data_IF_214839573052
#
_entry.id   IF_214839573052
#
_cell.length_a   1.000
_cell.length_b   1.000
_cell.length_c   1.000
_cell.angle_alpha   90.00
_cell.angle_beta   90.00
_cell.angle_gamma   90.00
#
_symmetry.space_group_name_H-M   'P 1'
#
loop_
_entity.id
_entity.type
_entity.pdbx_description
1 polymer ?
#
# COMPACT_ATOMS: atom_id res chain seq x y z
N UNK A 1 4.51 14.70 35.56
CA UNK A 1 4.71 13.60 34.89
C UNK A 1 3.18 14.04 33.98
N UNK A 2 4.07 14.70 32.92
CA UNK A 2 2.88 15.04 31.55
C UNK A 2 2.47 13.61 31.19
N UNK A 3 1.23 12.82 31.08
CA UNK A 3 0.73 11.90 30.05
C UNK A 3 0.88 12.35 28.48
N UNK A 4 2.15 11.78 27.95
CA UNK A 4 1.92 11.62 26.57
C UNK A 4 0.62 11.32 25.83
N UNK A 5 -0.21 12.44 25.65
CA UNK A 5 -1.46 11.82 24.74
C UNK A 5 -1.37 11.45 23.70
N UNK A 6 -1.31 10.43 23.37
CA UNK A 6 -1.15 9.83 21.79
C UNK A 6 -1.93 10.29 20.71
N UNK A 7 -1.29 10.60 20.20
CA UNK A 7 -1.96 12.16 18.77
C UNK A 7 -2.92 11.16 18.33
N UNK A 8 -2.81 10.05 17.69
CA UNK A 8 -3.28 9.01 17.39
C UNK A 8 -3.78 7.69 18.05
N UNK A 9 -5.05 7.43 18.83
CA UNK A 9 -5.51 6.36 19.39
C UNK A 9 -6.75 5.32 18.68
N UNK A 10 -7.17 4.45 18.89
CA UNK A 10 -7.88 3.50 18.44
C UNK A 10 -8.57 2.37 19.72
N UNK A 11 -9.59 2.73 20.29
CA UNK A 11 -10.52 2.14 20.93
C UNK A 11 -10.83 0.56 20.62
N UNK A 12 -10.81 -0.22 20.98
CA UNK A 12 -11.57 -1.74 20.32
C UNK A 12 -12.21 -1.77 19.54
N UNK A 13 -12.52 -2.10 18.68
CA UNK A 13 -13.55 -2.31 17.37
C UNK A 13 -13.58 -1.06 16.92
N UNK A 14 -12.64 0.55 17.07
CA UNK A 14 -13.01 1.58 15.96
C UNK A 14 -12.28 0.99 14.82
N UNK A 15 -13.28 1.38 13.32
CA UNK A 15 -12.76 1.77 12.44
C UNK A 15 -12.38 3.31 11.74
N UNK A 16 -11.28 3.59 11.35
CA UNK A 16 -11.00 4.79 10.78
C UNK A 16 -11.55 4.26 9.20
N UNK A 17 -12.23 5.37 8.58
CA UNK A 17 -12.93 5.06 7.02
C UNK A 17 -11.75 6.71 6.67
N UNK A 18 -11.42 6.11 5.24
CA UNK A 18 -10.28 7.07 4.62
C UNK A 18 -10.70 6.90 3.15
N UNK A 19 -11.43 7.68 2.64
CA UNK A 19 -11.46 8.00 1.35
C UNK A 19 -10.71 8.87 0.20
N UNK A 20 -8.94 9.25 0.57
CA UNK A 20 -7.83 9.63 0.33
C UNK A 20 -6.65 9.14 0.76
N UNK A 21 -5.70 10.08 0.49
CA UNK A 21 -4.40 9.46 1.05
C UNK A 21 -4.38 9.84 2.52
N UNK A 22 -3.65 8.98 3.14
CA UNK A 22 -3.26 9.04 4.22
C UNK A 22 -1.57 9.22 5.01
N UNK A 23 -1.46 10.15 5.39
CA UNK A 23 -0.06 10.08 5.88
C UNK A 23 0.17 10.38 7.05
N UNK A 24 1.36 10.24 8.06
CA UNK A 24 1.69 10.59 9.33
C UNK A 24 3.39 11.11 9.32
N UNK A 25 3.40 11.67 9.96
CA UNK A 25 4.65 12.19 10.73
C UNK A 25 5.26 11.83 12.25
N UNK A 26 4.50 10.90 12.52
CA UNK A 26 4.31 10.53 13.64
C UNK A 26 5.83 9.75 13.53
N UNK A 27 6.89 10.17 15.11
CA UNK A 27 8.19 9.51 14.91
C UNK A 27 8.51 8.88 16.47
N UNK A 28 7.67 8.93 17.34
CA UNK A 28 7.28 8.11 18.72
C UNK A 28 6.26 7.41 18.51
N UNK A 29 6.81 5.78 18.95
CA UNK A 29 5.58 4.93 18.42
C UNK A 29 4.13 4.97 19.71
N UNK A 30 4.70 5.45 20.64
CA UNK A 30 3.37 6.24 21.88
C UNK A 30 2.58 6.94 21.18
N UNK A 31 2.51 7.46 20.22
CA UNK A 31 1.81 8.53 19.33
C UNK A 31 0.87 7.98 18.50
N UNK A 32 1.23 6.75 18.42
CA UNK A 32 0.39 5.49 17.56
C UNK A 32 -0.06 4.16 18.02
N UNK A 33 -0.89 4.72 18.96
CA UNK A 33 -1.95 3.22 20.15
C UNK A 33 -3.34 2.97 18.74
N UNK A 34 -3.11 2.08 17.50
CA UNK A 34 -3.74 2.00 16.57
C UNK A 34 -4.41 0.68 16.87
N UNK A 35 -3.11 -0.46 17.36
CA UNK A 35 -3.35 -1.75 17.50
C UNK A 35 -4.80 -2.27 17.42
N UNK A 36 -5.52 -1.74 18.04
CA UNK A 36 -6.91 -1.72 18.57
C UNK A 36 -7.48 -1.71 17.73
N UNK A 37 -7.66 -1.08 16.86
CA UNK A 37 -8.87 -0.74 15.31
C UNK A 37 -8.57 -1.03 14.29
N UNK A 38 -9.28 -0.72 13.30
CA UNK A 38 -9.21 -0.90 11.85
C UNK A 38 -8.82 0.41 11.29
N UNK A 39 -7.92 0.35 10.35
CA UNK A 39 -8.06 1.76 8.92
C UNK A 39 -8.94 1.06 7.78
N UNK A 40 -9.68 1.72 7.37
CA UNK A 40 -10.74 1.14 5.78
C UNK A 40 -10.04 2.32 4.85
N UNK A 41 -9.43 1.84 4.15
CA UNK A 41 -8.70 2.72 2.92
C UNK A 41 -10.05 2.28 1.63
N UNK A 42 -11.21 3.13 1.71
CA UNK A 42 -12.67 3.11 1.16
C UNK A 42 -12.69 4.09 0.81
N UNK A 43 -11.95 5.29 -0.15
CA UNK A 43 -12.01 5.65 -1.78
C UNK A 43 -12.28 5.46 -2.69
N UNK A 44 -12.29 6.15 -3.66
CA UNK A 44 -12.46 5.77 -5.64
C UNK A 44 -11.24 5.87 -5.67
N UNK A 45 -10.77 5.17 -6.93
CA UNK A 45 -9.22 5.77 -7.08
C UNK A 45 -8.11 4.91 -6.46
N UNK A 46 -6.66 5.51 -6.76
CA UNK A 46 -5.89 5.30 -5.44
C UNK A 46 -5.84 6.40 -4.81
N UNK A 47 -5.30 6.08 -4.01
CA UNK A 47 -4.83 6.37 -2.64
C UNK A 47 -3.44 5.96 -1.83
N UNK A 48 -2.96 6.21 -1.67
CA UNK A 48 -1.37 6.85 -1.03
C UNK A 48 -1.94 6.41 0.30
N UNK A 49 -0.60 5.27 1.00
CA UNK A 49 -1.00 5.26 2.80
C UNK A 49 0.95 4.97 2.80
N UNK A 50 0.78 6.08 3.92
CA UNK A 50 2.40 6.52 4.54
C UNK A 50 2.72 5.17 5.25
N UNK A 51 3.57 4.41 5.32
CA UNK A 51 4.43 3.34 6.59
C UNK A 51 4.95 4.23 7.58
N UNK A 52 5.32 3.31 8.59
CA UNK A 52 6.18 3.55 9.48
C UNK A 52 7.11 2.67 10.03
N UNK A 53 7.71 3.00 10.71
CA UNK A 53 8.43 1.72 11.47
C UNK A 53 10.08 1.30 11.15
N UNK A 54 10.84 0.73 11.99
CA UNK A 54 12.12 -0.56 11.21
C UNK A 54 11.42 -1.69 10.55
N UNK A 55 12.40 -1.77 9.46
CA UNK A 55 11.77 -3.53 9.26
C UNK A 55 12.43 -4.35 9.62
N UNK A 56 11.78 -5.15 11.16
CA UNK A 56 11.94 -6.05 12.05
C UNK A 56 12.26 -7.50 11.68
N UNK A 57 11.81 -7.94 10.06
CA UNK A 57 11.85 -8.74 9.57
C UNK A 57 10.85 -10.26 10.55
N UNK A 58 11.50 -11.17 9.76
CA UNK A 58 10.41 -12.25 10.59
C UNK A 58 11.49 -13.07 11.28
N UNK A 59 11.39 -13.94 12.63
CA UNK A 59 10.10 -14.18 13.48
C UNK A 59 9.84 -13.05 13.73
N UNK A 60 8.37 -11.98 14.49
CA UNK A 60 7.96 -11.41 14.91
C UNK A 60 7.56 -11.74 16.50
N UNK A 61 8.16 -11.75 17.35
CA UNK A 61 8.33 -11.96 18.60
C UNK A 61 7.68 -10.58 19.74
N UNK A 62 8.13 -9.32 19.02
CA UNK A 62 7.52 -8.23 19.38
C UNK A 62 7.60 -7.00 19.41
N UNK A 63 6.81 -6.49 18.58
CA UNK A 63 6.62 -4.94 17.57
C UNK A 63 6.00 -3.90 18.67
N UNK A 64 5.71 -3.92 20.23
CA UNK A 64 5.55 -3.09 20.86
C UNK A 64 6.28 -1.73 20.78
N UNK A 65 7.56 -1.68 20.62
CA UNK A 65 8.14 -0.56 20.58
C UNK A 65 8.53 0.11 18.70
N UNK A 66 7.46 -0.39 18.02
CA UNK A 66 7.63 -0.25 16.60
C UNK A 66 5.99 0.28 16.53
N UNK A 67 5.84 0.55 14.92
CA UNK A 67 5.12 1.12 14.37
C UNK A 67 4.38 -0.10 13.88
N UNK A 68 2.68 0.24 14.17
CA UNK A 68 1.82 -0.93 13.76
C UNK A 68 0.45 -0.32 13.44
N UNK A 69 -0.62 -1.19 12.87
CA UNK A 69 -1.88 -0.52 12.80
C UNK A 69 -2.59 -2.27 13.46
N UNK A 70 -3.82 -2.57 14.20
CA UNK A 70 -4.63 -3.40 13.96
C UNK A 70 -4.57 -4.32 12.94
N UNK A 71 -5.83 -3.84 12.02
CA UNK A 71 -6.07 -4.34 10.77
C UNK A 71 -6.43 -3.02 10.31
N UNK A 72 -6.00 -3.67 8.59
CA UNK A 72 -6.72 -2.83 7.46
C UNK A 72 -7.37 -3.43 6.35
N UNK A 73 -8.55 -2.56 6.30
CA UNK A 73 -9.43 -3.19 5.00
C UNK A 73 -9.01 -1.88 4.14
N UNK A 74 -8.94 -3.10 3.04
CA UNK A 74 -8.69 -2.48 1.47
C UNK A 74 -10.10 -2.09 0.66
N UNK A 75 -10.97 -1.60 0.42
CA UNK A 75 -12.32 -1.18 -0.63
C UNK A 75 -13.57 -1.68 -0.20
N UNK A 76 -14.76 -1.99 -0.93
CA UNK A 76 -15.73 -2.17 -0.57
C UNK A 76 -15.84 -3.27 -0.92
N UNK A 77 -17.38 -3.89 -1.16
CA UNK A 77 -17.87 -4.81 -2.20
C UNK A 77 -18.47 -4.87 -3.05
N UNK A 78 -18.60 -3.20 -3.25
CA UNK A 78 -18.97 -2.94 -4.62
C UNK A 78 -17.99 -1.74 -5.05
N UNK A 79 -16.85 -1.15 -4.04
CA UNK A 79 -16.33 -0.53 -5.07
C UNK A 79 -14.42 -1.01 -4.96
N UNK A 80 -14.23 -0.65 -6.02
CA UNK A 80 -12.67 -0.73 -5.95
C UNK A 80 -11.87 0.58 -5.42
N UNK A 81 -10.66 -0.18 -4.86
CA UNK A 81 -9.94 1.01 -4.69
C UNK A 81 -8.64 0.88 -4.49
N UNK A 82 -7.66 1.26 -4.95
CA UNK A 82 -6.07 0.66 -5.09
C UNK A 82 -5.62 2.01 -4.09
N UNK A 83 -4.82 1.08 -3.25
CA UNK A 83 -3.93 1.39 -2.12
C UNK A 83 -2.55 1.57 -2.24
N UNK A 84 -1.54 2.45 -2.76
CA UNK A 84 -0.62 2.19 -2.84
C UNK A 84 0.04 2.94 -1.23
N UNK A 85 1.71 1.66 -0.71
CA UNK A 85 2.29 2.31 0.19
C UNK A 85 3.27 2.85 -0.52
N UNK A 86 3.91 3.87 0.29
CA UNK A 86 5.06 4.95 0.19
C UNK A 86 5.20 5.24 1.55
N UNK A 87 7.06 5.26 1.40
CA UNK A 87 7.93 5.91 2.20
C UNK A 87 7.98 7.38 1.65
N UNK A 88 7.46 8.14 2.06
CA UNK A 88 7.69 9.38 1.62
C UNK A 88 8.29 10.68 3.24
N UNK A 89 7.99 10.05 4.05
CA UNK A 89 8.07 10.96 5.15
C UNK A 89 9.06 9.41 6.41
N UNK A 90 10.61 9.88 6.68
CA UNK A 90 10.97 9.30 7.93
C UNK A 90 10.30 9.71 9.14
N UNK A 91 9.39 8.19 9.73
CA UNK A 91 8.69 8.36 10.38
C UNK A 91 8.96 6.76 11.21
N UNK A 92 8.69 7.30 12.67
CA UNK A 92 9.22 6.00 13.58
C UNK A 92 9.84 5.02 13.28
N UNK A 93 11.38 4.96 13.87
CA UNK A 93 11.91 4.76 14.38
C UNK A 93 12.99 4.21 13.30
N UNK A 94 13.29 4.78 11.82
CA UNK A 94 13.91 3.73 10.76
C UNK A 94 14.83 3.73 10.78
N UNK A 95 15.40 2.33 10.13
CA UNK A 95 16.23 1.20 10.52
C UNK A 95 17.46 1.84 10.12
N UNK A 96 18.76 1.37 10.25
CA UNK A 96 19.83 2.21 10.30
C UNK A 96 20.12 2.00 8.56
N UNK A 97 20.67 3.07 8.04
CA UNK A 97 21.15 3.55 6.39
C UNK A 97 19.81 3.68 5.54
N UNK A 98 19.14 4.21 6.17
CA UNK A 98 17.69 4.52 5.05
C UNK A 98 16.98 3.27 4.68
N UNK A 99 17.34 2.53 5.20
CA UNK A 99 16.03 1.12 4.98
C UNK A 99 14.54 2.24 4.78
N UNK A 100 14.11 1.17 3.95
CA UNK A 100 12.59 1.85 3.60
C UNK A 100 12.03 1.07 5.22
N UNK A 101 10.83 2.09 5.27
CA UNK A 101 9.80 1.63 6.93
C UNK A 101 9.04 0.81 5.53
N UNK A 102 8.16 0.07 7.10
CA UNK A 102 7.56 -1.36 6.64
C UNK A 102 6.04 -1.38 7.54
N UNK A 103 5.01 -1.79 6.20
CA UNK A 103 3.73 -2.11 7.26
C UNK A 103 3.63 -3.41 8.12
N UNK A 104 3.12 -2.91 9.44
CA UNK A 104 3.20 -3.79 10.28
C UNK A 104 1.46 -4.16 10.44
N UNK A 105 0.64 -4.84 10.16
CA UNK A 105 -0.81 -5.30 10.40
C UNK A 105 -0.75 -6.30 11.29
N UNK A 106 -1.51 -6.22 12.76
CA UNK A 106 -1.17 -6.90 13.66
C UNK A 106 -2.18 -8.18 13.58
N UNK A 107 -3.05 -7.91 13.12
CA UNK A 107 -4.91 -8.85 13.46
C UNK A 107 -5.04 -8.81 14.77
N UNK A 108 -6.13 -9.32 14.54
CA UNK A 108 -7.16 -9.48 15.74
C UNK A 108 -6.87 -9.96 16.64
N UNK A 109 -6.95 -10.84 18.22
CA UNK A 109 -6.81 -12.05 18.89
C UNK A 109 -7.90 -12.69 18.85
N UNK A 110 -9.22 -12.84 18.42
CA UNK A 110 -10.44 -13.21 17.92
C UNK A 110 -10.52 -13.75 16.45
N UNK A 111 -9.53 -13.91 15.83
CA UNK A 111 -9.04 -14.84 14.40
C UNK A 111 -9.52 -13.57 13.39
N UNK A 112 -9.36 -12.13 13.63
CA UNK A 112 -9.70 -11.65 12.48
C UNK A 112 -8.09 -11.03 11.85
N UNK A 113 -7.70 -11.55 10.44
CA UNK A 113 -6.56 -11.63 9.81
C UNK A 113 -6.16 -9.98 10.24
N UNK A 114 -4.69 -9.22 9.79
CA UNK A 114 -4.24 -7.84 10.04
C UNK A 114 -5.27 -7.37 8.58
N UNK A 115 -5.11 -7.82 7.58
CA UNK A 115 -5.60 -7.53 6.13
C UNK A 115 -6.82 -8.42 5.52
N UNK A 116 -7.43 -7.58 4.91
CA UNK A 116 -8.96 -8.00 4.25
C UNK A 116 -9.20 -6.96 3.26
N UNK A 117 -9.01 -7.38 1.46
CA UNK A 117 -9.15 -6.75 0.63
C UNK A 117 -10.56 -7.18 0.04
N UNK A 118 -11.34 -6.20 -0.30
CA UNK A 118 -12.89 -6.46 -0.84
C UNK A 118 -12.76 -5.45 -2.23
N UNK A 119 -14.01 -7.00 -3.18
CA UNK A 119 -14.73 -5.95 -4.25
C UNK A 119 -13.69 -6.11 -5.25
N UNK A 120 -12.34 -6.69 -5.66
CA UNK A 120 -11.51 -6.26 -7.01
C UNK A 120 -10.24 -5.65 -6.34
N UNK A 121 -10.56 -4.69 -5.05
CA UNK A 121 -9.75 -4.02 -4.62
C UNK A 121 -8.10 -4.68 -4.76
N UNK A 122 -7.17 -3.51 -4.84
CA UNK A 122 -5.38 -3.75 -4.69
C UNK A 122 -4.77 -3.02 -3.67
N UNK A 123 -4.20 -3.71 -2.68
CA UNK A 123 -3.15 -3.34 -1.94
C UNK A 123 -1.65 -3.51 -2.77
N UNK A 124 -1.18 -2.67 -3.32
CA UNK A 124 0.07 -2.11 -3.70
C UNK A 124 0.97 -1.54 -2.71
N UNK A 125 1.94 -2.71 -2.71
CA UNK A 125 3.20 -2.60 -1.46
C UNK A 125 4.58 -1.67 -2.23
N UNK A 126 4.77 -1.39 -3.40
CA UNK A 126 5.05 -0.19 -4.36
C UNK A 126 6.31 -0.74 -3.61
N UNK A 127 6.95 -2.34 -3.79
CA UNK A 127 8.69 -2.49 -3.70
C UNK A 127 8.63 -2.38 -1.75
N UNK A 128 8.08 -1.98 -0.72
CA UNK A 128 8.28 -1.58 0.68
C UNK A 128 7.53 -3.22 1.11
N UNK A 129 8.14 -3.53 2.25
CA UNK A 129 7.64 -4.60 3.03
C UNK A 129 6.46 -4.65 3.83
N UNK A 130 5.75 -5.66 3.47
CA UNK A 130 4.36 -5.73 4.82
C UNK A 130 4.15 -7.03 5.55
N UNK A 131 3.88 -6.84 6.88
CA UNK A 131 3.59 -8.51 7.28
C UNK A 131 2.49 -8.29 8.52
N UNK A 132 1.88 -9.64 8.03
CA UNK A 132 0.66 -9.41 8.70
C UNK A 132 0.43 -10.70 9.62
N UNK A 133 -0.41 -9.99 10.44
CA UNK A 133 -0.67 -11.37 11.78
C UNK A 133 -1.85 -11.57 10.85
N UNK A 134 -1.80 -13.13 11.13
CA UNK A 134 -3.15 -14.63 10.88
C UNK A 134 -3.06 -15.45 11.98
N UNK A 135 -4.22 -16.00 11.68
CA UNK A 135 -4.47 -17.11 12.69
C UNK A 135 -3.29 -18.17 12.67
N UNK A 136 -2.63 -18.55 12.05
CA UNK A 136 -1.53 -18.73 11.95
C UNK A 136 -0.32 -18.69 12.17
N UNK A 137 -0.28 -17.27 12.40
CA UNK A 137 0.55 -16.32 12.83
C UNK A 137 1.12 -15.20 11.60
N UNK A 138 2.66 -14.54 11.89
CA UNK A 138 2.42 -13.90 10.94
C UNK A 138 3.04 -14.28 9.40
N UNK A 139 2.80 -13.33 8.41
CA UNK A 139 2.74 -13.79 7.03
C UNK A 139 3.63 -12.11 6.54
N UNK A 140 4.58 -12.85 5.77
CA UNK A 140 5.20 -11.47 4.67
C UNK A 140 4.79 -11.97 3.60
N UNK A 141 4.29 -10.75 3.27
CA UNK A 141 3.30 -10.82 2.09
C UNK A 141 4.18 -10.31 0.99
N UNK A 142 5.23 -9.85 0.85
CA UNK A 142 6.32 -9.98 0.05
C UNK A 142 7.12 -11.57 -0.70
N UNK A 143 6.91 -12.45 0.47
CA UNK A 143 7.07 -13.61 0.17
C UNK A 143 6.15 -14.60 -0.19
N UNK A 144 4.80 -14.15 -0.42
CA UNK A 144 3.60 -14.89 -0.94
C UNK A 144 3.89 -15.13 -2.13
N UNK A 145 4.50 -14.45 -3.48
CA UNK A 145 4.68 -14.20 -4.71
C UNK A 145 5.48 -14.67 -5.62
N UNK A 146 5.11 -15.77 -6.33
CA UNK A 146 6.23 -16.57 -6.96
C UNK A 146 7.14 -16.30 -8.29
N UNK A 147 8.14 -16.49 -8.55
CA UNK A 147 9.26 -15.90 -9.02
C UNK A 147 9.01 -15.24 -10.50
N UNK A 148 8.71 -14.14 -10.46
CA UNK A 148 8.08 -13.66 -12.18
C UNK A 148 6.48 -13.04 -11.69
N UNK A 149 5.84 -13.05 -10.24
CA UNK A 149 4.54 -12.69 -10.15
C UNK A 149 4.88 -11.57 -9.24
N UNK A 150 3.90 -10.59 -9.82
CA UNK A 150 4.06 -8.67 -9.40
C UNK A 150 2.41 -9.10 -8.60
N UNK A 151 1.52 -9.23 -8.82
CA UNK A 151 -0.04 -9.67 -8.70
C UNK A 151 -0.34 -11.35 -8.07
N UNK A 152 -0.82 -11.26 -6.90
CA UNK A 152 -1.71 -12.58 -6.31
C UNK A 152 -2.89 -12.20 -5.95
N UNK A 153 -3.93 -13.09 -6.46
CA UNK A 153 -5.01 -12.91 -5.60
C UNK A 153 -4.96 -12.92 -4.05
N UNK A 154 -5.79 -12.08 -2.82
CA UNK A 154 -5.69 -12.29 -1.50
C UNK A 154 -7.30 -11.99 -1.20
N UNK A 155 -7.52 -12.49 -0.43
CA UNK A 155 -9.21 -12.36 0.07
C UNK A 155 -10.10 -12.18 -1.75
N UNK A 156 -10.68 -11.22 -1.30
CA UNK A 156 -11.97 -10.68 -2.51
C UNK A 156 -11.45 -9.51 -3.69
N UNK A 157 -9.64 -9.88 -3.13
CA UNK A 157 -9.20 -8.71 -4.12
C UNK A 157 -7.59 -9.20 -5.08
N UNK A 158 -6.94 -8.10 -4.62
CA UNK A 158 -4.93 -8.85 -4.82
C UNK A 158 -4.12 -7.97 -4.22
N UNK A 159 -3.32 -8.49 -3.92
CA UNK A 159 -1.78 -8.25 -3.86
C UNK A 159 -0.78 -7.56 -4.59
N UNK A 160 -0.68 -6.62 -4.88
CA UNK A 160 0.68 -6.24 -5.87
C UNK A 160 1.82 -5.74 -5.14
N UNK A 161 3.46 -6.32 -5.85
CA UNK A 161 4.41 -6.19 -5.40
C UNK A 161 4.94 -4.52 -5.84
N UNK A 162 4.33 -3.89 -7.05
CA UNK A 162 4.79 -3.10 -7.39
C UNK A 162 3.80 -1.86 -8.52
N UNK A 163 3.90 -1.16 -8.32
CA UNK A 163 3.29 -0.52 -9.38
C UNK A 163 3.58 -0.67 -10.67
N UNK A 164 2.08 -0.65 -11.40
CA UNK A 164 2.22 -0.82 -13.23
C UNK A 164 2.18 0.02 -13.78
N UNK A 165 3.69 0.18 -14.53
CA UNK A 165 3.18 1.85 -15.11
C UNK A 165 2.15 1.79 -16.14
N UNK A 166 1.74 0.70 -16.80
CA UNK A 166 1.20 1.02 -17.72
C UNK A 166 -0.30 0.71 -18.00
N UNK A 167 -0.65 0.64 -16.82
CA UNK A 167 -2.07 0.27 -16.35
C UNK A 167 -2.50 1.84 -15.69
N UNK A 168 -2.97 3.02 -16.61
CA UNK A 168 -3.11 4.06 -16.60
C UNK A 168 -4.79 4.69 -15.85
N UNK A 169 -5.41 3.50 -15.93
CA UNK A 169 -6.64 3.65 -15.05
C UNK A 169 -6.87 3.17 -14.17
N UNK A 170 -5.87 2.75 -13.57
CA UNK A 170 -5.22 1.55 -12.08
C UNK A 170 -6.82 0.45 -12.23
N UNK A 171 -7.28 0.35 -13.10
CA UNK A 171 -8.25 -0.89 -13.04
C UNK A 171 -7.54 -2.41 -12.33
N UNK A 172 -6.14 -2.47 -12.48
CA UNK A 172 -5.66 -3.36 -12.33
C UNK A 172 -5.08 -4.45 -13.43
N UNK A 173 -5.93 -4.03 -14.90
CA UNK A 173 -5.39 -4.65 -15.70
C UNK A 173 -5.48 -4.35 -17.28
N UNK A 174 -4.21 -4.38 -17.47
CA UNK A 174 -3.13 -3.53 -19.14
C UNK A 174 -4.10 -4.03 -19.68
N UNK A 175 -4.76 -3.45 -20.82
CA UNK A 175 -5.58 -3.89 -21.81
C UNK A 175 -5.86 -2.24 -22.89
N UNK A 176 -6.92 -2.57 -23.65
CA UNK A 176 -6.98 -0.95 -24.45
C UNK A 176 -7.62 0.06 -23.63
N UNK A 177 -7.40 -0.30 -22.95
CA UNK A 177 -8.22 1.07 -22.35
C UNK A 177 -7.03 1.77 -21.73
N UNK A 178 -5.59 1.60 -21.17
CA UNK A 178 -4.73 2.32 -21.02
C UNK A 178 -4.21 2.63 -22.28
N UNK A 179 -3.94 2.01 -23.36
CA UNK A 179 -3.39 2.22 -24.98
C UNK A 179 -4.45 3.68 -25.03
N UNK A 180 -5.57 3.96 -25.11
CA UNK A 180 -6.45 5.00 -25.50
C UNK A 180 -6.09 6.25 -24.50
N UNK A 181 -5.79 5.56 -22.94
CA UNK A 181 -5.78 6.82 -22.12
C UNK A 181 -4.29 7.60 -22.59
N UNK A 182 -3.02 7.06 -22.85
CA UNK A 182 -1.69 6.95 -23.40
C UNK A 182 -1.48 7.60 -24.25
N UNK A 183 -2.18 7.34 -25.23
CA UNK A 183 -2.57 7.78 -26.67
C UNK A 183 -3.03 9.39 -26.67
N UNK A 184 -4.16 9.35 -25.81
CA UNK A 184 -4.97 10.76 -25.95
C UNK A 184 -4.25 12.09 -25.42
N UNK A 185 -3.65 11.37 -23.77
CA UNK A 185 -2.90 11.84 -23.11
C UNK A 185 -1.59 12.91 -24.15
N UNK A 186 -0.77 11.95 -24.42
CA UNK A 186 0.29 11.92 -25.31
C UNK A 186 -0.07 13.41 -26.12
N UNK A 187 -1.12 12.59 -27.20
CA UNK A 187 -1.65 14.03 -27.93
C UNK A 187 -2.09 15.17 -27.44
N UNK A 188 -2.61 15.43 -26.14
CA UNK A 188 -3.28 16.43 -25.77
C UNK A 188 -1.79 16.84 -25.45
N UNK A 189 -1.11 16.77 -24.98
CA UNK A 189 -0.43 17.15 -23.55
C UNK A 189 -0.53 16.95 -22.74
N UNK A 190 -0.86 15.99 -21.89
CA UNK A 190 -1.57 15.67 -20.66
C UNK A 190 -0.57 14.82 -19.88
N UNK A 191 0.19 15.16 -18.49
CA UNK A 191 0.73 14.72 -17.95
C UNK A 191 1.31 13.57 -17.44
N UNK A 192 -0.18 12.58 -17.41
CA UNK A 192 -0.67 11.14 -17.32
C UNK A 192 -0.16 10.28 -18.62
N UNK A 193 0.23 10.79 -19.41
CA UNK A 193 1.20 10.47 -20.44
C UNK A 193 3.29 10.43 -20.20
N UNK A 194 3.66 11.48 -19.21
CA UNK A 194 4.74 11.60 -18.97
C UNK A 194 5.21 10.68 -17.62
N UNK A 195 5.79 9.21 -18.21
CA UNK A 195 6.02 8.03 -17.42
C UNK A 195 6.96 8.19 -17.16
N UNK A 196 7.85 8.79 -17.95
CA UNK A 196 9.16 8.44 -17.19
C UNK A 196 9.82 9.96 -15.66
N UNK A 197 8.62 10.46 -15.88
CA UNK A 197 8.66 11.66 -15.04
C UNK A 197 9.77 12.81 -15.09
N UNK A 198 10.28 12.81 -16.17
CA UNK A 198 11.39 14.30 -16.72
C UNK A 198 10.66 15.19 -16.86
N UNK A 199 9.39 15.45 -17.37
CA UNK A 199 8.53 16.72 -17.25
C UNK A 199 8.69 16.89 -18.97
N UNK A 200 9.31 16.22 -19.67
CA UNK A 200 9.11 16.27 -21.40
C UNK A 200 7.96 15.15 -21.87
N UNK A 201 6.95 15.12 -22.75
CA UNK A 201 6.36 14.21 -23.50
C UNK A 201 6.92 14.05 -24.56
N UNK A 202 7.67 12.59 -24.83
CA UNK A 202 8.89 12.81 -26.22
C UNK A 202 9.08 11.49 -26.54
N UNK A 203 9.69 10.56 -27.01
CA UNK A 203 9.58 9.07 -27.70
C UNK A 203 10.27 8.39 -26.52
N UNK A 204 10.50 8.83 -25.18
CA UNK A 204 11.14 7.72 -24.15
C UNK A 204 10.02 7.82 -23.50
N UNK A 205 8.94 8.33 -22.83
CA UNK A 205 8.10 7.95 -22.43
C UNK A 205 6.79 7.07 -23.56
N UNK A 206 6.44 7.16 -25.09
CA UNK A 206 6.39 5.89 -25.66
C UNK A 206 7.28 4.42 -25.23
N UNK A 207 8.46 4.72 -25.30
CA UNK A 207 9.30 3.69 -25.46
C UNK A 207 9.49 2.78 -24.01
N UNK A 208 8.61 3.83 -22.51
CA UNK A 208 8.59 3.26 -21.57
C UNK A 208 6.92 2.63 -21.39
N UNK A 209 6.01 3.22 -21.97
CA UNK A 209 4.73 2.43 -21.75
C UNK A 209 4.85 1.20 -22.70
N UNK A 210 5.25 1.30 -23.82
CA UNK A 210 5.32 -0.20 -24.69
C UNK A 210 6.46 -0.95 -23.76
N UNK A 211 7.16 -0.82 -22.94
CA UNK A 211 8.16 -1.97 -22.43
C UNK A 211 7.10 -1.96 -21.22
N UNK A 212 6.91 -1.18 -20.63
CA UNK A 212 5.79 -1.34 -19.34
C UNK A 212 4.60 -2.28 -19.68
N UNK A 213 4.02 -1.87 -21.03
CA UNK A 213 2.96 -3.01 -21.37
C UNK A 213 2.97 -4.48 -21.84
N UNK A 214 4.56 -4.49 -22.19
CA UNK A 214 4.80 -5.69 -22.46
C UNK A 214 5.34 -6.37 -21.26
N UNK A 215 5.60 -6.06 -20.61
CA UNK A 215 5.93 -6.30 -19.49
C UNK A 215 4.41 -6.69 -19.06
N UNK A 216 3.24 -6.20 -18.61
CA UNK A 216 2.53 -6.48 -17.59
C UNK A 216 2.69 -5.96 -16.73
N UNK A 217 1.41 -6.13 -15.88
CA UNK A 217 1.48 -5.96 -14.36
C UNK A 217 2.31 -6.98 -13.58
N UNK A 218 3.11 -7.56 -14.11
CA UNK A 218 4.26 -9.27 -14.37
C UNK A 218 5.37 -9.28 -12.68
#
# INVERSE_FOLDING_TARGET
MDEHLSQLSFATGTALHVGGDLTHTATNEDDHATRNGTICMDGTGVQHFEVAGADLGLPIDDIANNFNWGAMVVGQSTQTTNVILQDVIDNGNRGPNDTPEVLYLSGFPQGDNGLSIRGGSVLNLNGLDAYVGTVNGWVHLNELFSPGQLRIPYDDGFIQLTVCPADLNDDGVIDLNDINIFSNGFLSSDPVADLNGDGLLDLDDIAFFISAFNAGCM
#
